data_IF_511778863653
#
_entry.id   IF_511778863653
#
_cell.length_a   1.000
_cell.length_b   1.000
_cell.length_c   1.000
_cell.angle_alpha   90.00
_cell.angle_beta   90.00
_cell.angle_gamma   90.00
#
_symmetry.space_group_name_H-M   'P 1'
#
loop_
_entity.id
_entity.type
_entity.pdbx_description
1 polymer ?
#
# COMPACT_ATOMS: atom_id res chain seq x y z
N UNK A 1 0.83 15.52 6.33
CA UNK A 1 2.03 15.65 6.42
C UNK A 1 3.50 14.55 6.10
N UNK A 2 3.42 13.96 5.25
CA UNK A 2 4.93 13.32 4.83
C UNK A 2 6.29 13.57 5.71
N UNK A 3 6.48 14.53 5.69
CA UNK A 3 7.75 15.22 6.22
C UNK A 3 7.52 15.04 8.27
N UNK A 4 6.30 15.64 8.39
CA UNK A 4 6.25 14.77 10.25
C UNK A 4 6.38 13.69 10.75
N UNK A 5 5.78 12.82 9.42
CA UNK A 5 5.69 11.23 9.67
C UNK A 5 7.44 10.27 9.44
N UNK A 6 8.36 11.53 8.84
CA UNK A 6 9.44 11.10 8.84
C UNK A 6 10.15 11.58 10.03
N UNK A 7 10.31 12.48 10.15
CA UNK A 7 10.71 13.50 11.30
C UNK A 7 10.45 12.40 12.64
N UNK A 8 9.07 12.43 13.09
CA UNK A 8 8.41 11.17 14.29
C UNK A 8 9.28 10.11 13.90
N UNK A 9 9.46 9.55 12.76
CA UNK A 9 10.13 8.08 12.93
C UNK A 9 11.78 8.44 13.02
N UNK A 10 12.40 9.56 12.26
CA UNK A 10 13.54 10.13 13.13
C UNK A 10 13.85 9.62 14.50
N UNK A 11 13.30 10.51 15.11
CA UNK A 11 12.96 11.04 16.35
C UNK A 11 12.74 9.55 17.25
N UNK A 12 11.94 8.79 16.93
CA UNK A 12 11.75 7.25 17.57
C UNK A 12 13.28 5.94 17.33
N UNK A 13 13.76 6.60 16.01
CA UNK A 13 15.02 5.75 15.59
C UNK A 13 15.98 5.90 16.89
N UNK A 14 16.35 7.49 16.92
CA UNK A 14 17.61 8.08 17.79
C UNK A 14 17.07 7.63 19.46
N UNK A 15 15.67 8.01 19.52
CA UNK A 15 15.05 7.41 21.10
C UNK A 15 15.59 5.87 21.29
N UNK A 16 15.55 5.06 19.70
CA UNK A 16 15.96 3.92 20.59
C UNK A 16 17.29 3.35 20.65
N UNK A 17 18.17 3.90 19.74
CA UNK A 17 19.46 4.19 19.81
C UNK A 17 20.35 4.51 20.84
N UNK A 18 19.34 5.53 21.62
CA UNK A 18 19.95 6.22 23.14
C UNK A 18 19.87 4.55 23.77
N UNK A 19 18.04 4.22 24.08
CA UNK A 19 17.51 3.80 25.22
C UNK A 19 18.77 1.81 25.18
N UNK A 20 19.03 1.79 23.86
CA UNK A 20 20.02 0.53 23.57
C UNK A 20 21.75 0.73 24.59
N UNK A 21 22.06 2.04 23.88
CA UNK A 21 23.34 2.46 24.61
C UNK A 21 23.36 2.29 26.22
N UNK A 22 22.56 2.99 26.87
CA UNK A 22 22.42 3.10 27.85
C UNK A 22 22.08 1.82 28.61
N UNK A 23 21.61 1.14 28.02
CA UNK A 23 20.57 -0.35 28.73
C UNK A 23 21.85 -1.38 27.71
N UNK A 24 23.26 -1.30 27.57
CA UNK A 24 23.63 -2.01 27.16
C UNK A 24 24.39 -3.01 27.82
N UNK A 25 24.38 -3.34 29.72
CA UNK A 25 25.06 -3.93 30.18
C UNK A 25 24.09 -4.72 30.56
N UNK A 26 22.36 -4.83 30.50
CA UNK A 26 21.53 -5.48 30.76
C UNK A 26 21.29 -6.39 29.38
N UNK A 27 21.32 -5.66 28.55
CA UNK A 27 21.25 -6.57 27.26
C UNK A 27 22.45 -7.09 26.53
N UNK A 28 23.51 -7.27 27.37
CA UNK A 28 24.66 -8.24 27.02
C UNK A 28 23.97 -9.39 28.18
N UNK A 29 23.20 -9.60 28.84
CA UNK A 29 23.02 -10.74 30.05
C UNK A 29 22.87 -11.93 28.87
N UNK A 30 23.12 -13.11 29.21
CA UNK A 30 23.17 -14.26 28.34
C UNK A 30 21.61 -14.65 28.84
N UNK A 31 20.78 -14.70 27.51
CA UNK A 31 19.77 -15.32 27.77
C UNK A 31 19.37 -16.48 27.28
N UNK A 32 19.08 -17.91 28.19
CA UNK A 32 18.92 -19.27 27.40
C UNK A 32 17.57 -19.22 27.01
N UNK A 33 17.66 -19.56 25.70
CA UNK A 33 16.80 -19.62 25.02
C UNK A 33 16.62 -21.71 25.02
N UNK A 34 15.76 -21.87 25.95
CA UNK A 34 15.66 -23.72 25.97
C UNK A 34 14.28 -23.91 25.19
N UNK A 35 14.45 -24.40 24.06
CA UNK A 35 13.18 -24.86 23.57
C UNK A 35 12.91 -26.38 23.77
N UNK A 36 11.50 -26.71 24.85
CA UNK A 36 11.73 -28.18 25.20
C UNK A 36 10.19 -27.92 24.79
N UNK A 37 10.54 -29.76 23.98
CA UNK A 37 9.58 -30.52 23.16
C UNK A 37 9.09 -31.74 24.16
N UNK A 38 7.70 -31.54 24.31
CA UNK A 38 7.46 -33.07 25.34
C UNK A 38 8.39 -33.48 26.37
N UNK A 39 9.03 -32.27 26.79
CA UNK A 39 9.88 -32.82 28.27
C UNK A 39 11.76 -33.19 27.81
N UNK A 40 11.88 -32.71 26.70
CA UNK A 40 13.34 -33.48 25.87
C UNK A 40 13.17 -32.30 25.70
N UNK A 41 14.82 -31.73 25.56
CA UNK A 41 15.34 -30.41 25.52
C UNK A 41 15.66 -30.01 24.15
N UNK A 42 14.80 -29.51 23.12
CA UNK A 42 15.64 -30.26 21.91
C UNK A 42 16.69 -29.31 21.34
N UNK A 43 16.91 -27.54 21.98
CA UNK A 43 17.72 -26.72 21.47
C UNK A 43 17.78 -25.74 22.77
N UNK A 44 18.67 -26.03 23.00
CA UNK A 44 19.29 -25.11 24.26
C UNK A 44 20.25 -24.01 23.64
N UNK A 45 20.18 -22.44 23.59
CA UNK A 45 21.55 -21.38 23.20
C UNK A 45 21.34 -20.57 24.05
N UNK A 46 22.26 -20.11 24.63
CA UNK A 46 22.52 -19.17 25.31
C UNK A 46 22.89 -17.45 24.47
N UNK A 47 22.04 -17.20 24.15
CA UNK A 47 22.30 -15.62 23.56
C UNK A 47 22.06 -14.60 23.97
N UNK A 48 23.14 -13.47 23.86
CA UNK A 48 22.84 -12.56 24.50
C UNK A 48 21.49 -11.51 23.91
N UNK A 49 20.97 -10.98 24.80
CA UNK A 49 19.34 -10.18 24.45
C UNK A 49 19.83 -9.55 23.75
N UNK A 50 20.75 -8.59 23.39
CA UNK A 50 20.84 -7.55 22.19
C UNK A 50 20.69 -8.35 21.24
N UNK A 51 21.00 -9.53 20.46
CA UNK A 51 20.89 -10.27 19.19
C UNK A 51 19.36 -10.49 19.19
N UNK A 52 18.66 -10.98 20.08
CA UNK A 52 17.34 -11.27 20.01
C UNK A 52 16.59 -10.34 19.44
N UNK A 53 16.77 -8.96 19.93
CA UNK A 53 16.00 -7.80 20.00
C UNK A 53 16.44 -6.76 18.35
N UNK A 54 17.78 -7.22 18.11
CA UNK A 54 18.27 -6.78 16.56
C UNK A 54 17.18 -7.15 15.81
N UNK A 55 17.53 -9.25 15.66
CA UNK A 55 17.07 -9.64 14.71
C UNK A 55 15.68 -9.37 14.79
N UNK A 56 14.55 -9.22 16.02
CA UNK A 56 13.37 -8.83 15.56
C UNK A 56 13.44 -7.40 15.10
N UNK A 57 13.99 -6.28 15.75
CA UNK A 57 14.15 -5.28 14.56
C UNK A 57 13.64 -5.58 13.06
N UNK A 58 14.94 -5.77 12.86
CA UNK A 58 15.25 -6.41 11.39
C UNK A 58 14.21 -6.94 10.92
N UNK A 59 13.59 -8.07 11.29
CA UNK A 59 12.50 -8.83 10.91
C UNK A 59 11.05 -7.76 10.56
N UNK A 60 10.89 -6.77 12.11
CA UNK A 60 9.87 -6.17 12.12
C UNK A 60 10.28 -4.67 10.96
N UNK A 61 11.01 -4.28 10.84
CA UNK A 61 11.41 -3.39 9.95
C UNK A 61 11.11 -3.70 8.36
N UNK A 62 11.79 -4.99 8.09
CA UNK A 62 11.39 -5.69 6.58
C UNK A 62 9.95 -5.89 6.49
N UNK A 63 9.23 -6.49 7.46
CA UNK A 63 7.49 -6.65 7.49
C UNK A 63 7.00 -5.64 6.83
N UNK A 64 7.30 -4.22 7.98
CA UNK A 64 6.81 -2.78 7.58
C UNK A 64 6.94 -2.29 6.24
N UNK A 65 8.69 -3.07 5.86
CA UNK A 65 8.58 -1.92 4.31
C UNK A 65 7.73 -2.79 3.34
N UNK A 66 7.71 -4.45 3.67
CA UNK A 66 7.20 -5.20 2.75
C UNK A 66 5.27 -4.92 2.47
N UNK A 67 5.22 -4.48 4.06
CA UNK A 67 3.72 -3.69 3.83
C UNK A 67 3.41 -2.48 3.20
N UNK A 68 4.14 -2.12 3.96
CA UNK A 68 3.86 -0.05 3.00
C UNK A 68 4.68 -0.60 0.89
N UNK A 69 5.20 -1.20 0.87
CA UNK A 69 5.58 -1.61 -0.16
C UNK A 69 4.11 -2.08 -1.38
N UNK A 70 4.04 -3.16 -0.22
CA UNK A 70 2.56 -3.94 -1.27
C UNK A 70 1.50 -2.85 -1.08
N UNK A 71 0.93 -1.88 0.00
CA UNK A 71 -0.47 -0.83 -0.40
C UNK A 71 0.22 0.37 -1.27
N UNK A 72 1.30 0.46 -1.16
CA UNK A 72 1.70 1.97 -2.70
C UNK A 72 1.27 0.99 -4.04
N UNK A 73 2.20 -0.80 -4.01
CA UNK A 73 1.71 -1.24 -5.30
C UNK A 73 0.02 -0.78 -5.48
N UNK A 74 -0.79 -1.05 -4.80
CA UNK A 74 -1.87 -1.14 -4.88
C UNK A 74 -2.80 0.00 -4.94
N UNK A 75 -2.14 1.26 -4.12
CA UNK A 75 -3.18 2.22 -4.35
C UNK A 75 -2.31 2.94 -6.07
N UNK A 76 -0.91 2.58 -6.91
CA UNK A 76 -0.44 2.85 -7.89
C UNK A 76 -1.64 2.32 -8.95
N UNK A 77 -2.38 0.94 -8.43
CA UNK A 77 -3.19 0.28 -9.40
C UNK A 77 -4.42 0.90 -9.30
N UNK A 78 -4.99 1.18 -8.06
CA UNK A 78 -5.97 1.85 -8.25
C UNK A 78 -6.56 3.33 -8.85
N UNK A 79 -5.38 3.90 -9.07
CA UNK A 79 -4.80 5.75 -9.61
C UNK A 79 -5.12 5.08 -11.02
N UNK A 80 -4.27 3.89 -11.49
CA UNK A 80 -4.20 3.72 -12.42
C UNK A 80 -5.83 3.32 -13.30
N UNK A 81 -6.21 2.51 -12.96
CA UNK A 81 -7.43 1.94 -13.12
C UNK A 81 -8.41 3.36 -12.86
N UNK A 82 -8.67 4.13 -11.79
CA UNK A 82 -9.46 5.70 -11.75
C UNK A 82 -9.11 6.67 -13.48
N UNK A 83 -7.78 6.45 -13.61
CA UNK A 83 -7.63 7.70 -14.96
C UNK A 83 -7.88 6.87 -16.02
N UNK A 84 -7.95 5.58 -16.35
CA UNK A 84 -8.07 5.14 -17.11
C UNK A 84 -9.83 5.00 -17.50
N UNK A 85 -10.81 5.11 -16.25
CA UNK A 85 -11.74 5.26 -16.42
C UNK A 85 -12.72 6.49 -16.79
N UNK A 86 -12.13 7.59 -15.92
CA UNK A 86 -12.06 9.16 -16.60
C UNK A 86 -11.70 9.43 -18.28
N UNK A 87 -10.74 8.88 -18.37
CA UNK A 87 -10.33 8.79 -19.96
C UNK A 87 -11.47 8.54 -21.14
N UNK A 88 -12.25 7.01 -20.33
CA UNK A 88 -12.99 6.43 -21.22
C UNK A 88 -14.30 7.21 -21.39
N UNK A 89 -14.84 8.32 -20.03
CA UNK A 89 -16.05 8.33 -20.09
C UNK A 89 -15.78 10.20 -20.50
N UNK A 90 -14.31 10.53 -21.00
CA UNK A 90 -14.43 11.79 -21.52
C UNK A 90 -14.35 11.31 -23.08
N UNK A 91 -13.87 10.09 -23.44
CA UNK A 91 -14.06 9.80 -24.69
C UNK A 91 -15.62 9.44 -25.21
N UNK A 92 -16.38 8.91 -24.11
CA UNK A 92 -17.65 8.64 -24.49
C UNK A 92 -18.38 9.86 -24.26
N UNK A 93 -18.23 11.22 -23.61
CA UNK A 93 -18.49 12.26 -24.12
C UNK A 93 -18.32 13.36 -24.84
N UNK A 94 -17.24 13.33 -25.68
CA UNK A 94 -16.38 13.87 -26.88
C UNK A 94 -17.19 12.99 -27.81
N UNK A 95 -17.48 11.43 -28.07
CA UNK A 95 -17.84 10.92 -28.61
C UNK A 95 -19.15 11.52 -29.10
N UNK A 96 -20.08 11.64 -27.90
CA UNK A 96 -21.85 11.76 -27.53
C UNK A 96 -22.02 13.30 -28.23
N UNK A 97 -20.81 14.51 -27.89
CA UNK A 97 -20.70 15.72 -28.74
C UNK A 97 -20.73 15.68 -30.20
N UNK A 98 -20.03 14.96 -30.80
CA UNK A 98 -19.80 14.92 -31.76
C UNK A 98 -20.30 13.93 -33.02
N UNK A 99 -21.15 13.44 -32.53
CA UNK A 99 -22.45 12.62 -33.25
C UNK A 99 -23.44 13.26 -34.01
N UNK A 100 -23.47 13.57 -35.03
CA UNK A 100 -24.13 14.53 -35.97
C UNK A 100 -25.61 14.18 -35.42
N UNK A 101 -26.50 14.98 -35.03
CA UNK A 101 -28.18 14.55 -34.99
C UNK A 101 -28.14 14.46 -36.68
N UNK A 102 -28.48 13.12 -36.93
CA UNK A 102 -29.28 13.24 -38.40
C UNK A 102 -31.12 13.73 -38.19
N UNK A 103 -30.60 15.01 -38.37
CA UNK A 103 -32.02 15.84 -38.47
C UNK A 103 -32.72 15.60 -39.82
N UNK A 104 -32.33 13.78 -40.52
CA UNK A 104 -33.09 13.93 -41.86
C UNK A 104 -33.43 13.19 -42.41
N UNK A 105 -34.34 12.63 -41.20
CA UNK A 105 -35.54 11.23 -41.63
C UNK A 105 -36.92 11.74 -40.76
N UNK A 106 -37.16 12.94 -40.83
CA UNK A 106 -38.56 13.80 -41.04
C UNK A 106 -39.00 12.90 -41.86
N UNK A 107 -39.68 12.09 -42.30
CA UNK A 107 -40.41 11.78 -43.79
C UNK A 107 -41.38 12.42 -43.59
N UNK A 108 -41.98 14.30 -44.79
CA UNK A 108 -42.60 14.76 -44.51
C UNK A 108 -43.45 14.30 -45.86
N UNK A 109 -44.41 12.82 -45.39
CA UNK A 109 -45.65 12.08 -46.14
C UNK A 109 -45.98 12.84 -47.29
N UNK A 110 -46.06 12.61 -48.89
CA UNK A 110 -46.64 13.15 -49.50
C UNK A 110 -47.82 13.61 -49.53
N UNK A 111 -47.96 15.07 -49.37
CA UNK A 111 -49.24 15.57 -49.83
C UNK A 111 -50.04 15.26 -51.01
N UNK A 112 -50.75 13.39 -51.32
CA UNK A 112 -51.95 13.45 -52.03
C UNK A 112 -52.94 14.35 -51.97
N UNK A 113 -53.11 15.50 -52.88
CA UNK A 113 -54.34 16.79 -53.00
C UNK A 113 -54.94 16.25 -54.57
N UNK A 114 -55.70 15.53 -54.71
CA UNK A 114 -56.75 15.35 -55.49
C UNK A 114 -56.51 16.35 -56.67
N UNK A 115 -56.31 15.95 -57.96
CA UNK A 115 -57.01 16.50 -59.19
C UNK A 115 -58.58 16.44 -59.18
N UNK A 116 -59.04 17.45 -59.06
CA UNK A 116 -60.78 17.56 -59.44
C UNK A 116 -61.55 18.37 -58.73
#
# INVERSE_FOLDING_TARGET
MRYVKMLLLLALFFLSMVMFAQNMETLNTALPLSLELFGTPVFALEQPVYLCLLSLFVLGGLLCTLYFLCEKIRLSREVSQAKKKVASLEQEVNSLRNLPLDDSNYSAEPEAKNEE
#
